data_IF_977732139295
#
_entry.id   IF_977732139295
#
_cell.length_a   1.000
_cell.length_b   1.000
_cell.length_c   1.000
_cell.angle_alpha   90.00
_cell.angle_beta   90.00
_cell.angle_gamma   90.00
#
_symmetry.space_group_name_H-M   'P 1'
#
loop_
_entity.id
_entity.type
_entity.pdbx_description
1 polymer ?
#
# COMPACT_ATOMS: atom_id res chain seq x y z
N UNK A 1 -30.92 -11.39 -89.55
CA UNK A 1 -30.77 -11.24 -88.72
C UNK A 1 -29.11 -11.83 -88.42
N UNK A 2 -28.15 -11.74 -87.73
CA UNK A 2 -26.99 -11.69 -86.79
C UNK A 2 -26.11 -12.79 -87.63
N UNK A 3 -24.77 -12.14 -88.56
CA UNK A 3 -23.44 -12.10 -88.18
C UNK A 3 -23.12 -13.24 -87.04
N UNK A 4 -21.72 -13.77 -87.23
CA UNK A 4 -20.38 -14.07 -88.22
C UNK A 4 -19.27 -14.56 -87.81
N UNK A 5 -18.80 -15.77 -88.13
CA UNK A 5 -17.39 -16.16 -87.95
C UNK A 5 -16.52 -15.88 -86.98
N UNK A 6 -16.12 -17.10 -85.98
CA UNK A 6 -14.94 -17.75 -85.88
C UNK A 6 -13.56 -17.15 -85.73
N UNK A 7 -12.76 -17.49 -85.50
CA UNK A 7 -12.05 -17.91 -84.07
C UNK A 7 -11.12 -17.47 -83.47
N UNK A 8 -9.81 -18.09 -82.35
CA UNK A 8 -8.72 -18.13 -82.16
C UNK A 8 -7.51 -17.51 -80.91
N UNK A 9 -7.93 -18.31 -79.97
CA UNK A 9 -6.59 -18.65 -78.96
C UNK A 9 -5.99 -17.45 -78.38
N UNK A 10 -4.80 -17.92 -77.20
CA UNK A 10 -5.07 -17.83 -75.77
C UNK A 10 -3.98 -17.22 -74.46
N UNK A 11 -4.62 -17.39 -73.19
CA UNK A 11 -3.71 -16.74 -72.02
C UNK A 11 -4.03 -15.18 -71.57
N UNK A 12 -3.74 -14.95 -70.25
CA UNK A 12 -3.36 -16.09 -68.93
C UNK A 12 -4.30 -15.28 -67.48
N UNK A 13 -3.59 -16.19 -66.60
CA UNK A 13 -4.09 -16.24 -65.10
C UNK A 13 -4.16 -14.64 -64.17
N UNK A 14 -5.14 -14.30 -63.23
CA UNK A 14 -5.02 -14.31 -61.77
C UNK A 14 -4.46 -12.76 -61.30
N UNK A 15 -4.82 -12.34 -60.07
CA UNK A 15 -5.26 -12.30 -59.00
C UNK A 15 -6.23 -12.19 -58.09
N UNK A 16 -6.78 -12.51 -56.93
CA UNK A 16 -7.80 -12.53 -56.29
C UNK A 16 -7.31 -10.99 -55.54
N UNK A 17 -8.46 -10.03 -55.65
CA UNK A 17 -8.62 -8.87 -54.60
C UNK A 17 -8.23 -9.14 -52.97
N UNK A 18 -7.16 -8.96 -53.03
CA UNK A 18 -6.14 -8.97 -51.75
C UNK A 18 -7.10 -7.81 -50.70
N UNK A 19 -8.18 -8.54 -50.15
CA UNK A 19 -8.55 -7.74 -48.99
C UNK A 19 -7.87 -7.59 -47.56
N UNK A 20 -7.16 -6.55 -47.82
CA UNK A 20 -6.05 -6.39 -46.43
C UNK A 20 -6.54 -6.01 -45.23
N UNK A 21 -6.97 -7.05 -44.31
CA UNK A 21 -7.11 -6.86 -43.20
C UNK A 21 -6.07 -5.77 -41.94
N UNK A 22 -6.39 -4.47 -41.95
CA UNK A 22 -5.36 -3.84 -41.50
C UNK A 22 -4.91 -4.91 -40.10
N UNK A 23 -4.11 -4.31 -39.57
CA UNK A 23 -3.52 -4.94 -38.28
C UNK A 23 -4.32 -4.18 -37.34
N UNK A 24 -5.23 -5.56 -36.57
CA UNK A 24 -6.11 -5.17 -35.18
C UNK A 24 -5.50 -3.84 -34.14
N UNK A 25 -4.02 -4.15 -34.50
CA UNK A 25 -3.36 -2.49 -33.80
C UNK A 25 -3.42 -0.89 -34.26
N UNK A 26 -3.39 -1.16 -35.59
CA UNK A 26 -3.83 0.04 -36.68
C UNK A 26 -5.67 0.56 -35.96
N UNK A 27 -6.49 -0.50 -35.92
CA UNK A 27 -7.74 0.03 -35.48
C UNK A 27 -7.88 0.54 -33.92
N UNK A 28 -6.70 0.24 -33.02
CA UNK A 28 -6.98 0.25 -31.83
C UNK A 28 -6.35 1.56 -31.76
N UNK A 29 -5.30 1.85 -32.24
CA UNK A 29 -4.12 2.99 -32.31
C UNK A 29 -5.63 4.54 -32.83
N UNK A 30 -6.22 4.25 -33.94
CA UNK A 30 -7.55 5.06 -34.52
C UNK A 30 -8.69 5.36 -33.16
N UNK A 31 -8.96 4.22 -32.76
CA UNK A 31 -9.73 4.30 -31.48
C UNK A 31 -9.42 4.70 -30.14
N UNK A 32 -8.09 4.47 -29.97
CA UNK A 32 -7.39 5.42 -28.63
C UNK A 32 -6.84 6.85 -29.34
N UNK A 33 -6.87 7.39 -30.53
CA UNK A 33 -6.62 8.51 -31.49
C UNK A 33 -7.93 9.47 -31.06
N UNK A 34 -9.21 8.47 -31.52
CA UNK A 34 -10.80 9.52 -31.18
C UNK A 34 -11.22 9.38 -29.81
N UNK A 35 -10.94 8.49 -28.80
CA UNK A 35 -10.67 8.66 -27.31
C UNK A 35 -10.22 9.79 -26.98
N UNK A 36 -8.80 9.86 -27.36
CA UNK A 36 -8.16 11.06 -26.78
C UNK A 36 -9.14 12.62 -27.37
N UNK A 37 -9.65 12.40 -28.06
CA UNK A 37 -10.10 13.85 -28.73
C UNK A 37 -11.79 13.97 -27.77
N UNK A 38 -12.05 13.46 -26.66
CA UNK A 38 -13.06 13.43 -25.93
C UNK A 38 -13.05 12.76 -24.54
N UNK A 39 -11.76 12.81 -24.22
CA UNK A 39 -11.26 12.98 -22.42
C UNK A 39 -12.04 14.00 -21.84
N UNK A 40 -13.41 14.08 -21.94
CA UNK A 40 -13.60 15.21 -20.39
C UNK A 40 -13.29 13.96 -19.33
N UNK A 41 -12.58 14.75 -18.69
CA UNK A 41 -12.16 13.66 -17.53
C UNK A 41 -13.46 13.83 -16.23
N UNK A 42 -13.80 12.89 -16.56
CA UNK A 42 -14.72 12.13 -15.35
C UNK A 42 -14.07 11.47 -14.44
N UNK A 43 -13.98 12.49 -12.82
CA UNK A 43 -13.23 11.88 -11.62
C UNK A 43 -14.04 10.44 -11.87
N UNK A 44 -12.49 10.13 -11.44
CA UNK A 44 -13.47 8.28 -11.03
C UNK A 44 -13.73 8.37 -9.90
N UNK A 45 -15.35 7.38 -9.64
CA UNK A 45 -16.24 7.80 -8.70
C UNK A 45 -15.29 6.74 -7.31
N UNK A 46 -15.38 7.56 -6.42
CA UNK A 46 -14.99 7.03 -4.85
C UNK A 46 -15.03 5.59 -5.15
N UNK A 47 -14.48 4.61 -4.98
CA UNK A 47 -14.53 3.44 -4.98
C UNK A 47 -14.93 3.04 -3.31
N UNK A 48 -15.32 2.06 -3.21
CA UNK A 48 -15.35 2.13 -1.66
C UNK A 48 -14.26 0.89 -0.97
N UNK A 49 -14.05 0.14 -1.66
CA UNK A 49 -12.76 -0.74 -1.70
C UNK A 49 -11.23 0.35 -1.34
N UNK A 50 -11.00 0.91 -1.82
CA UNK A 50 -9.37 1.95 -1.56
C UNK A 50 -9.75 2.94 -0.58
N UNK A 51 -11.15 3.63 -0.69
CA UNK A 51 -11.44 4.19 0.57
C UNK A 51 -11.64 3.44 2.33
N UNK A 52 -12.11 2.61 2.24
CA UNK A 52 -12.12 1.04 3.32
C UNK A 52 -10.32 1.27 3.39
N UNK A 53 -9.66 0.27 2.55
CA UNK A 53 -8.16 0.30 2.75
C UNK A 53 -7.12 1.39 3.61
N UNK A 54 -8.01 2.93 3.11
CA UNK A 54 -7.40 4.04 3.78
C UNK A 54 -7.97 4.15 4.81
N UNK A 55 -9.15 3.97 5.57
CA UNK A 55 -9.64 3.99 6.92
C UNK A 55 -8.61 2.86 7.76
N UNK A 56 -8.96 1.44 7.01
CA UNK A 56 -8.14 0.65 7.88
C UNK A 56 -6.38 1.22 8.58
N UNK A 57 -5.66 1.93 7.13
CA UNK A 57 -4.29 2.49 7.21
C UNK A 57 -4.58 3.50 8.59
N UNK A 58 -5.87 4.12 8.48
CA UNK A 58 -5.90 5.25 9.69
C UNK A 58 -6.04 4.89 11.18
N UNK A 59 -7.23 3.66 11.17
CA UNK A 59 -7.09 3.17 12.38
C UNK A 59 -5.66 2.66 12.82
N UNK A 60 -5.40 1.68 12.03
CA UNK A 60 -4.32 1.06 11.92
C UNK A 60 -3.03 2.02 12.98
N UNK A 61 -3.08 3.46 12.75
CA UNK A 61 -1.63 4.53 12.79
C UNK A 61 -2.55 4.60 14.56
N UNK A 62 -3.59 4.52 14.53
CA UNK A 62 -4.24 5.06 15.75
C UNK A 62 -3.90 4.32 16.72
N UNK A 63 -3.78 3.02 16.62
CA UNK A 63 -3.74 1.84 17.16
C UNK A 63 -2.30 1.86 17.77
N UNK A 64 -1.39 2.52 16.63
CA UNK A 64 -0.18 2.24 16.90
C UNK A 64 0.45 3.62 17.92
N UNK A 65 -0.37 4.49 17.98
CA UNK A 65 -0.01 5.74 19.15
C UNK A 65 -0.76 5.37 20.30
N UNK A 66 -1.33 4.38 20.61
CA UNK A 66 -1.54 3.72 21.76
C UNK A 66 -0.45 2.16 22.44
N UNK A 67 0.23 1.38 21.18
CA UNK A 67 1.46 1.11 21.54
C UNK A 67 2.69 2.10 21.50
N UNK A 68 2.41 3.06 20.98
CA UNK A 68 3.32 4.09 21.26
C UNK A 68 3.46 4.52 23.02
N UNK A 69 2.38 4.97 23.34
CA UNK A 69 2.02 4.84 24.75
C UNK A 69 2.23 3.72 25.58
N UNK A 70 1.77 2.52 25.25
CA UNK A 70 1.86 1.55 26.69
C UNK A 70 3.80 1.22 26.28
N UNK A 71 4.28 1.49 25.12
CA UNK A 71 5.60 1.21 25.42
C UNK A 71 6.68 1.97 26.14
N UNK A 72 6.08 3.68 26.11
CA UNK A 72 6.52 4.60 27.20
C UNK A 72 6.14 3.83 28.78
N UNK A 73 4.89 3.81 28.86
CA UNK A 73 4.50 3.34 30.52
C UNK A 73 5.47 2.15 30.53
N UNK A 74 5.61 1.15 30.06
CA UNK A 74 6.43 -0.18 29.83
C UNK A 74 8.14 0.19 30.47
N UNK A 75 8.67 1.26 29.60
CA UNK A 75 9.96 1.64 29.77
C UNK A 75 10.19 2.51 30.92
N UNK A 76 8.82 3.31 31.56
CA UNK A 76 8.77 3.87 32.79
C UNK A 76 8.89 2.73 34.31
N UNK A 77 8.26 2.12 34.02
CA UNK A 77 7.72 1.13 34.91
C UNK A 77 9.50 0.23 35.46
N UNK A 78 9.92 -0.13 34.19
CA UNK A 78 11.15 -0.83 34.15
C UNK A 78 12.32 -0.33 34.52
N UNK A 79 12.33 1.13 34.52
CA UNK A 79 12.96 2.04 34.57
C UNK A 79 12.76 2.13 35.96
N UNK A 80 11.87 2.76 36.93
CA UNK A 80 11.44 2.20 38.39
C UNK A 80 11.76 1.30 39.25
N UNK A 81 11.95 0.13 38.31
CA UNK A 81 12.20 -1.38 38.73
C UNK A 81 13.56 -1.69 39.19
N UNK A 82 14.36 -0.95 37.89
CA UNK A 82 15.60 -1.18 37.93
C UNK A 82 16.53 -0.28 38.88
N UNK A 83 16.13 1.22 39.11
CA UNK A 83 16.65 1.90 39.97
C UNK A 83 16.15 1.64 41.47
N UNK A 84 15.17 0.78 41.53
CA UNK A 84 14.91 0.36 43.48
C UNK A 84 15.59 -0.63 43.48
N UNK A 85 15.68 -1.50 42.41
CA UNK A 85 16.14 -3.45 42.95
C UNK A 85 17.21 -3.41 42.40
N UNK A 86 17.85 -2.75 41.43
CA UNK A 86 19.11 -3.33 40.81
C UNK A 86 19.79 -2.45 40.46
N UNK A 87 20.64 -0.89 41.46
CA UNK A 87 21.35 0.35 41.15
C UNK A 87 22.90 -0.16 40.24
N UNK A 88 23.46 -1.40 40.47
CA UNK A 88 24.52 -1.95 39.12
C UNK A 88 24.08 -2.18 38.27
N UNK A 89 23.14 -2.47 37.83
CA UNK A 89 22.73 -2.94 36.70
C UNK A 89 22.56 -2.04 35.78
N UNK A 90 22.54 -0.40 36.06
CA UNK A 90 22.27 0.84 35.17
C UNK A 90 23.13 0.70 33.86
N UNK A 91 24.32 0.00 33.50
CA UNK A 91 24.59 0.15 32.61
C UNK A 91 24.23 -0.44 31.11
N UNK A 92 23.85 -1.94 31.93
CA UNK A 92 22.91 -2.48 30.91
C UNK A 92 21.49 -2.29 30.43
N UNK A 93 20.98 -1.49 31.23
CA UNK A 93 19.65 -0.87 31.59
C UNK A 93 19.65 0.43 30.10
N UNK A 94 20.77 1.45 30.37
CA UNK A 94 21.14 2.30 29.32
C UNK A 94 21.06 1.84 27.78
N UNK A 95 21.83 1.00 27.21
CA UNK A 95 21.67 0.26 26.20
C UNK A 95 20.45 0.51 25.55
N UNK A 96 19.56 -0.98 26.93
CA UNK A 96 18.43 -1.03 27.02
C UNK A 96 17.29 -0.30 26.47
N UNK A 97 17.87 1.27 27.10
CA UNK A 97 17.09 2.50 26.61
C UNK A 97 16.91 3.09 25.60
N UNK A 98 18.63 3.03 25.16
CA UNK A 98 18.76 4.10 24.19
C UNK A 98 17.82 3.03 22.65
N UNK A 99 18.48 1.57 22.92
CA UNK A 99 17.32 0.63 21.92
C UNK A 99 15.67 1.08 21.96
N UNK A 100 15.64 1.16 23.14
CA UNK A 100 13.87 1.01 23.06
C UNK A 100 13.35 2.54 22.97
N UNK A 101 14.14 3.80 23.13
CA UNK A 101 13.67 4.95 22.41
C UNK A 101 13.71 4.99 20.60
N UNK A 102 15.17 3.90 19.96
CA UNK A 102 15.12 3.77 18.88
C UNK A 102 13.80 3.01 18.68
N UNK A 103 13.37 2.55 19.19
CA UNK A 103 12.16 1.54 18.52
C UNK A 103 10.98 2.11 18.67
N UNK A 104 10.85 3.21 19.95
CA UNK A 104 9.67 4.14 19.30
C UNK A 104 9.84 5.03 18.60
N UNK A 105 10.92 5.73 18.09
CA UNK A 105 11.13 6.70 17.16
C UNK A 105 10.41 5.77 15.76
N UNK A 106 11.24 4.52 15.62
CA UNK A 106 10.62 3.13 14.29
C UNK A 106 8.59 3.93 14.63
N UNK A 107 7.95 3.23 15.29
CA UNK A 107 6.74 3.26 15.76
C UNK A 107 6.24 4.93 14.76
N UNK A 108 6.80 5.88 15.53
CA UNK A 108 6.27 7.14 15.24
C UNK A 108 6.02 7.33 13.63
N UNK A 109 7.49 7.02 13.09
CA UNK A 109 7.96 7.12 11.74
C UNK A 109 6.50 6.05 11.17
N UNK A 110 6.33 5.19 11.63
CA UNK A 110 5.21 3.73 11.48
C UNK A 110 3.92 4.98 10.95
N UNK A 111 3.75 5.68 12.09
CA UNK A 111 2.31 6.03 12.43
C UNK A 111 2.38 7.25 11.12
N UNK A 112 3.38 8.06 10.76
CA UNK A 112 3.15 9.20 9.74
C UNK A 112 2.93 8.22 8.01
N UNK A 113 3.61 6.99 8.54
CA UNK A 113 4.20 6.35 6.83
C UNK A 113 2.27 5.96 6.76
N UNK A 114 1.90 5.18 7.44
CA UNK A 114 0.59 4.54 7.21
C UNK A 114 -0.60 5.65 7.31
N UNK A 115 -0.43 7.16 7.80
CA UNK A 115 -1.17 8.04 7.27
C UNK A 115 -1.12 8.59 6.30
N UNK A 116 -0.06 8.62 5.85
CA UNK A 116 0.41 9.71 4.58
C UNK A 116 0.47 8.60 3.35
N UNK A 117 0.52 7.09 3.43
CA UNK A 117 0.13 5.74 2.67
C UNK A 117 -1.10 5.81 2.23
N UNK A 118 -2.07 5.63 3.65
CA UNK A 118 -3.51 5.83 3.10
C UNK A 118 -3.81 7.02 2.53
N UNK A 119 -3.48 8.13 2.43
CA UNK A 119 -4.13 9.07 2.27
C UNK A 119 -3.88 8.83 0.39
N UNK A 120 -2.69 8.60 -0.10
CA UNK A 120 -2.57 8.11 -1.39
C UNK A 120 -2.69 7.16 -1.79
N UNK A 121 -3.03 6.03 -1.46
CA UNK A 121 -4.14 4.74 -1.72
C UNK A 121 -5.60 5.43 -2.10
N UNK A 122 -6.12 6.13 -1.12
CA UNK A 122 -7.62 7.28 -1.22
C UNK A 122 -7.20 7.97 -2.91
N UNK A 123 -6.15 8.39 -2.78
CA UNK A 123 -6.26 9.13 -4.14
C UNK A 123 -5.99 8.51 -5.52
N UNK A 124 -5.66 7.09 -5.35
CA UNK A 124 -5.71 6.36 -6.80
C UNK A 124 -4.21 6.02 -7.08
N UNK A 125 -2.91 6.62 -6.00
CA UNK A 125 -1.57 6.15 -6.49
C UNK A 125 -1.63 4.49 -6.48
N UNK A 126 -0.98 3.83 -7.34
CA UNK A 126 -0.41 2.39 -7.25
C UNK A 126 0.90 2.62 -6.59
N UNK A 127 2.17 3.36 -7.12
CA UNK A 127 3.26 3.19 -6.03
C UNK A 127 2.81 3.53 -4.44
N UNK A 128 1.50 3.99 -4.16
CA UNK A 128 1.73 4.20 -2.77
C UNK A 128 0.99 2.72 -2.37
N UNK A 129 0.47 1.85 -3.58
CA UNK A 129 -0.47 0.66 -3.06
C UNK A 129 1.13 -0.36 -2.53
N UNK A 130 1.89 -0.21 -3.97
CA UNK A 130 2.97 -1.06 -3.97
C UNK A 130 3.89 -1.05 -2.27
N UNK A 131 4.24 0.63 -2.33
CA UNK A 131 5.13 0.50 -1.11
C UNK A 131 4.51 0.51 0.14
N UNK A 132 2.87 0.27 0.30
CA UNK A 132 2.09 -0.29 1.46
C UNK A 132 2.14 -1.36 1.63
N UNK A 133 2.06 -2.24 0.93
CA UNK A 133 2.48 -3.73 0.65
C UNK A 133 3.70 -3.91 1.10
N UNK A 134 5.08 -3.37 0.74
CA UNK A 134 6.21 -3.77 1.32
C UNK A 134 6.20 -3.57 3.18
N UNK A 135 5.65 -1.98 3.38
CA UNK A 135 5.42 -1.89 4.63
C UNK A 135 4.60 -2.41 5.51
N UNK A 136 3.50 -2.96 5.20
CA UNK A 136 3.03 -4.27 6.05
C UNK A 136 3.32 -5.54 6.08
N UNK A 137 3.96 -5.73 5.38
CA UNK A 137 4.30 -7.19 5.19
C UNK A 137 5.61 -6.93 6.04
N UNK A 138 6.72 -6.17 6.41
CA UNK A 138 7.45 -5.78 6.87
C UNK A 138 7.59 -5.65 8.37
N UNK A 139 6.58 -4.26 8.90
CA UNK A 139 5.86 -4.78 10.27
C UNK A 139 5.39 -5.59 10.45
N UNK A 140 4.19 -6.54 9.57
CA UNK A 140 4.20 -7.22 10.51
C UNK A 140 4.83 -8.76 10.97
N UNK A 141 5.90 -8.85 9.73
CA UNK A 141 6.95 -9.91 11.00
C UNK A 141 7.13 -8.79 11.93
N UNK A 142 7.79 -7.77 12.04
CA UNK A 142 8.39 -7.22 13.15
C UNK A 142 7.51 -7.30 13.94
N UNK A 143 6.15 -7.17 14.38
CA UNK A 143 4.82 -7.06 15.02
C UNK A 143 4.92 -8.81 15.73
N UNK A 144 5.18 -9.48 14.62
CA UNK A 144 4.93 -10.95 15.10
C UNK A 144 6.19 -11.18 16.04
N UNK A 145 7.68 -10.93 15.80
CA UNK A 145 8.55 -10.96 16.94
C UNK A 145 8.45 -10.32 17.81
N UNK A 146 7.82 -9.08 18.07
CA UNK A 146 7.60 -8.54 19.14
C UNK A 146 6.90 -8.63 20.09
N UNK A 147 5.46 -9.58 19.49
CA UNK A 147 4.32 -10.28 20.14
C UNK A 147 5.12 -11.39 21.06
N UNK A 148 5.92 -12.31 20.22
CA UNK A 148 6.68 -12.89 21.09
C UNK A 148 7.19 -13.26 21.87
N UNK A 149 8.45 -11.90 21.91
CA UNK A 149 9.22 -11.64 22.92
C UNK A 149 8.61 -10.84 24.18
N UNK A 150 7.56 -9.91 23.72
CA UNK A 150 6.79 -9.24 24.76
C UNK A 150 6.17 -10.19 25.74
N UNK A 151 5.11 -11.09 24.84
CA UNK A 151 4.97 -12.10 25.96
C UNK A 151 5.43 -13.36 26.51
N UNK A 152 6.49 -13.80 25.84
CA UNK A 152 7.60 -14.79 26.91
C UNK A 152 8.17 -13.88 28.08
N UNK A 153 8.49 -12.63 27.49
CA UNK A 153 8.77 -11.59 28.94
C UNK A 153 7.44 -11.46 29.82
N UNK A 154 6.51 -11.38 29.47
CA UNK A 154 5.39 -11.24 30.43
C UNK A 154 5.36 -12.25 31.22
N UNK A 155 5.26 -13.50 31.10
CA UNK A 155 5.33 -14.81 31.93
C UNK A 155 5.99 -14.83 32.83
N UNK A 156 7.51 -14.76 32.21
CA UNK A 156 8.59 -14.84 32.89
C UNK A 156 8.61 -14.26 34.30
N UNK A 157 7.77 -12.55 33.85
CA UNK A 157 8.14 -11.57 35.22
C UNK A 157 6.80 -12.08 35.81
N UNK A 158 5.80 -12.53 35.30
CA UNK A 158 4.72 -13.15 36.34
C UNK A 158 5.04 -14.11 37.24
N UNK A 159 5.85 -14.84 36.95
CA UNK A 159 6.56 -16.26 37.43
C UNK A 159 7.42 -15.71 38.78
N UNK A 160 8.49 -15.14 38.04
CA UNK A 160 9.78 -14.75 39.19
C UNK A 160 10.19 -13.40 39.26
N UNK A 161 9.37 -12.50 38.94
CA UNK A 161 9.55 -11.09 39.24
C UNK A 161 8.82 -9.98 39.77
N UNK A 162 7.55 -10.75 40.30
CA UNK A 162 6.06 -10.46 40.67
C UNK A 162 5.93 -9.52 41.51
N UNK A 163 7.14 -9.60 42.75
CA UNK A 163 6.84 -8.77 43.48
C UNK A 163 8.02 -7.24 43.75
N UNK A 164 8.81 -6.94 42.43
CA UNK A 164 9.52 -6.22 42.01
C UNK A 164 8.90 -5.17 41.21
N UNK A 165 8.12 -6.28 40.49
CA UNK A 165 7.58 -5.39 38.29
C UNK A 165 6.02 -6.16 38.54
N UNK A 166 5.38 -5.58 39.28
CA UNK A 166 3.88 -6.07 39.42
C UNK A 166 3.03 -5.87 38.50
N UNK A 167 3.35 -4.64 38.11
CA UNK A 167 2.42 -4.07 36.72
C UNK A 167 3.20 -3.96 35.64
N UNK A 168 4.60 -4.62 35.42
CA UNK A 168 5.45 -4.61 34.34
C UNK A 168 4.73 -6.22 33.35
N UNK A 169 4.18 -6.99 33.79
CA UNK A 169 3.70 -8.38 33.75
C UNK A 169 2.51 -8.28 32.55
N UNK A 170 1.12 -7.05 33.44
CA UNK A 170 0.16 -7.02 32.72
C UNK A 170 0.10 -5.91 31.82
N UNK A 171 1.18 -4.65 31.81
CA UNK A 171 1.69 -4.25 31.04
C UNK A 171 1.81 -4.39 29.44
N UNK A 172 2.55 -5.52 29.60
CA UNK A 172 3.10 -6.84 28.28
C UNK A 172 2.34 -7.51 27.81
N UNK A 173 1.29 -7.85 28.56
CA UNK A 173 0.04 -8.28 27.94
C UNK A 173 -0.83 -8.16 27.09
N UNK A 174 -1.07 -6.48 27.34
CA UNK A 174 -2.00 -5.69 26.94
C UNK A 174 -1.11 -5.36 25.54
N UNK A 175 0.44 -4.83 25.28
CA UNK A 175 0.97 -4.96 24.83
C UNK A 175 0.88 -5.87 23.87
N UNK A 176 1.06 -7.15 23.84
CA UNK A 176 1.01 -8.17 23.27
C UNK A 176 -0.13 -8.13 22.32
N UNK A 177 -1.63 -8.53 22.72
CA UNK A 177 -2.88 -7.97 22.05
C UNK A 177 -2.82 -6.77 21.21
N UNK A 178 -2.29 -5.68 21.38
CA UNK A 178 -1.83 -4.56 20.78
C UNK A 178 -1.31 -5.32 19.36
N UNK A 179 0.09 -5.98 19.71
CA UNK A 179 1.07 -6.43 18.58
C UNK A 179 -0.16 -7.40 17.70
N UNK A 180 -0.71 -8.66 18.36
CA UNK A 180 -1.69 -9.20 17.07
C UNK A 180 -2.78 -8.63 16.22
N UNK A 181 -3.35 -7.84 17.32
CA UNK A 181 -4.44 -7.00 16.52
C UNK A 181 -3.84 -6.12 15.18
N UNK A 182 -2.51 -5.49 15.32
CA UNK A 182 -1.89 -4.37 14.03
C UNK A 182 -1.50 -5.89 13.00
N UNK A 183 -1.11 -6.91 13.80
CA UNK A 183 -0.71 -7.68 12.66
C UNK A 183 -2.28 -8.26 11.44
N UNK A 184 -3.06 -8.11 12.64
CA UNK A 184 -4.21 -8.73 11.54
C UNK A 184 -4.82 -7.83 11.15
N UNK A 185 -5.15 -6.44 11.50
CA UNK A 185 -5.19 -5.20 10.88
C UNK A 185 -4.21 -4.59 9.61
N UNK A 186 -2.84 -5.58 9.61
CA UNK A 186 -1.85 -5.85 8.11
C UNK A 186 -2.34 -6.53 7.28
N UNK A 187 -2.68 -8.21 7.60
CA UNK A 187 -3.57 -8.56 7.03
C UNK A 187 -4.75 -8.49 6.12
N UNK A 188 -5.33 -7.98 6.89
CA UNK A 188 -6.70 -7.15 6.12
C UNK A 188 -6.49 -6.25 5.23
N UNK A 189 -5.66 -5.22 5.95
CA UNK A 189 -5.32 -4.25 4.76
C UNK A 189 -4.98 -4.79 3.48
N UNK A 190 -3.87 -5.52 3.56
CA UNK A 190 -3.57 -6.48 2.25
C UNK A 190 -4.24 -6.73 1.71
N UNK A 191 -5.39 -7.55 1.91
CA UNK A 191 -6.24 -8.02 1.35
C UNK A 191 -7.34 -6.92 0.72
N UNK A 192 -7.38 -5.87 1.47
CA UNK A 192 -8.39 -4.85 0.73
C UNK A 192 -7.05 -4.15 -0.82
N UNK A 193 -6.62 -4.16 -0.42
CA UNK A 193 -5.68 -3.08 -1.10
C UNK A 193 -5.33 -3.73 -2.62
N UNK A 194 -5.71 -5.08 -2.70
CA UNK A 194 -5.19 -6.27 -3.60
C UNK A 194 -6.44 -6.57 -4.36
N UNK A 195 -7.86 -6.18 -3.74
CA UNK A 195 -9.02 -6.88 -4.50
C UNK A 195 -9.10 -5.89 -5.79
N UNK A 196 -10.05 -6.67 -6.69
CA UNK A 196 -10.18 -6.41 -7.86
C UNK A 196 -10.46 -5.43 -8.23
N UNK A 197 -11.54 -5.04 -7.69
CA UNK A 197 -11.95 -2.95 -7.48
C UNK A 197 -11.04 -2.47 -6.96
N UNK A 198 -10.31 -2.64 -6.54
CA UNK A 198 -9.10 -1.46 -6.14
C UNK A 198 -8.47 -1.48 -7.17
N UNK A 199 -7.80 -2.44 -7.94
CA UNK A 199 -7.10 -2.70 -9.49
C UNK A 199 -8.16 -1.99 -10.41
N UNK A 200 -9.07 -1.74 -10.65
CA UNK A 200 -10.19 -1.27 -11.11
C UNK A 200 -9.93 0.61 -11.05
N UNK A 201 -10.18 0.64 -9.74
CA UNK A 201 -9.80 2.20 -9.17
C UNK A 201 -8.43 2.56 -9.24
N UNK A 202 -7.64 2.26 -9.32
CA UNK A 202 -6.02 2.60 -9.47
C UNK A 202 -6.04 2.77 -11.11
N UNK A 203 -6.39 2.28 -11.80
CA UNK A 203 -6.30 2.35 -13.48
C UNK A 203 -7.55 3.54 -14.34
N UNK A 204 -8.43 3.73 -13.13
CA UNK A 204 -9.64 4.96 -13.64
C UNK A 204 -8.48 5.92 -13.14
N UNK A 205 -8.35 6.20 -11.69
CA UNK A 205 -7.50 7.42 -11.32
C UNK A 205 -5.98 7.84 -11.58
N UNK A 206 -5.52 6.76 -12.43
CA UNK A 206 -4.32 7.40 -13.66
C UNK A 206 -4.90 7.83 -15.00
N UNK A 207 -5.84 7.32 -15.23
CA UNK A 207 -6.28 8.08 -16.65
C UNK A 207 -6.69 9.13 -17.04
N UNK A 208 -7.42 9.38 -15.48
CA UNK A 208 -8.30 10.55 -14.68
C UNK A 208 -6.99 11.61 -15.28
N UNK A 209 -6.00 11.36 -14.06
CA UNK A 209 -4.83 12.50 -14.26
C UNK A 209 -4.27 12.73 -15.26
N UNK A 210 -3.96 11.55 -16.17
CA UNK A 210 -3.59 11.57 -17.10
C UNK A 210 -4.03 12.76 -18.26
N UNK A 211 -5.59 12.53 -18.25
CA UNK A 211 -6.36 13.41 -19.56
C UNK A 211 -6.07 14.84 -18.60
N UNK A 212 -6.22 14.59 -17.32
CA UNK A 212 -5.90 16.34 -16.52
C UNK A 212 -4.69 16.88 -16.98
N UNK A 213 -3.78 16.14 -16.84
CA UNK A 213 -2.53 16.94 -17.55
C UNK A 213 -2.47 17.30 -18.79
N UNK A 214 -2.55 16.16 -19.69
CA UNK A 214 -3.06 16.67 -21.18
C UNK A 214 -3.56 17.87 -21.23
N UNK A 215 -4.84 18.21 -21.09
CA UNK A 215 -5.83 19.37 -20.92
C UNK A 215 -5.13 20.96 -20.75
N UNK A 216 -4.43 20.24 -19.42
CA UNK A 216 -3.58 21.41 -18.78
C UNK A 216 -2.82 22.11 -19.75
N UNK A 217 -1.71 20.84 -20.20
CA UNK A 217 -0.83 21.46 -21.29
C UNK A 217 -1.53 22.08 -22.27
N UNK A 218 -2.27 21.52 -22.82
CA UNK A 218 -2.99 21.69 -24.21
C UNK A 218 -3.89 23.34 -23.97
N UNK A 219 -3.94 23.75 -22.60
CA UNK A 219 -3.87 25.27 -22.28
C UNK A 219 -3.28 26.22 -21.98
N UNK A 220 -2.12 25.69 -21.84
CA UNK A 220 -0.65 26.45 -21.21
C UNK A 220 -0.03 26.56 -22.38
N UNK A 221 -0.22 25.50 -23.48
CA UNK A 221 0.56 26.36 -24.83
C UNK A 221 2.50 26.41 -25.06
N UNK A 222 2.09 24.81 -23.79
CA UNK A 222 4.11 24.35 -23.92
C UNK A 222 4.10 23.20 -24.49
N UNK A 223 4.06 23.29 -25.69
CA UNK A 223 4.27 22.22 -26.97
C UNK A 223 5.96 22.61 -26.43
N UNK A 224 7.06 21.42 -25.91
CA UNK A 224 7.88 21.30 -25.96
C UNK A 224 8.36 20.41 -27.33
N UNK A 225 8.75 21.29 -28.25
CA UNK A 225 9.27 20.13 -29.15
C UNK A 225 10.80 19.94 -29.30
N UNK A 226 10.74 18.67 -28.70
CA UNK A 226 12.40 18.05 -28.81
C UNK A 226 13.73 18.45 -29.94
#
# INVERSE_FOLDING_TARGET
MSESVTPGHPKPQKPASAQTSAPAWQSASAANADATATMVAVPPKITTLPLTAAIISWVYALVRLAEFGFMIVALGILKSTVDSAFPDSLRNYQFFQSFAHFLLFLILCSIVLYVMLGFYVYRGYNMARIIMTIVAIGDSISLALHAVFVSEASVHIAREWLTYASDLAPTFSILTVIYELLVIANIVLLVFLWLPGTNIFMRQAKTYRLALNTTAQSVTGQRYER
#
